data_IF_174719837329
#
_entry.id   IF_174719837329
#
_cell.length_a   1.000
_cell.length_b   1.000
_cell.length_c   1.000
_cell.angle_alpha   90.00
_cell.angle_beta   90.00
_cell.angle_gamma   90.00
#
_symmetry.space_group_name_H-M   'P 1'
#
loop_
_entity.id
_entity.type
_entity.pdbx_description
1 polymer ?
#
# COMPACT_ATOMS: atom_id res chain seq x y z
N UNK A 1 9.01 18.44 -29.31
CA UNK A 1 8.74 18.80 -28.55
C UNK A 1 9.49 18.65 -27.06
N UNK A 2 9.94 20.13 -26.99
CA UNK A 2 10.97 19.56 -25.86
C UNK A 2 10.51 19.26 -24.49
N UNK A 3 9.92 18.16 -23.78
CA UNK A 3 9.07 18.37 -22.38
C UNK A 3 9.85 18.99 -21.44
N UNK A 4 9.63 20.19 -20.82
CA UNK A 4 9.99 20.88 -19.75
C UNK A 4 10.19 19.75 -18.55
N UNK A 5 11.06 19.49 -18.00
CA UNK A 5 11.07 19.04 -16.39
C UNK A 5 10.48 19.53 -15.51
N UNK A 6 9.36 18.96 -14.89
CA UNK A 6 8.41 19.07 -13.64
C UNK A 6 9.66 20.01 -12.29
N UNK A 7 10.48 19.46 -12.47
CA UNK A 7 11.46 19.64 -10.94
C UNK A 7 11.89 21.41 -11.33
N UNK A 8 12.34 21.62 -12.53
CA UNK A 8 12.61 23.36 -12.92
C UNK A 8 11.39 24.10 -12.52
N UNK A 9 10.12 23.63 -12.54
CA UNK A 9 9.05 24.46 -12.42
C UNK A 9 8.15 24.30 -10.96
N UNK A 10 8.89 23.38 -9.93
CA UNK A 10 8.59 23.49 -9.02
C UNK A 10 8.79 24.64 -7.59
N UNK A 11 7.81 25.49 -6.97
CA UNK A 11 8.41 26.32 -5.99
C UNK A 11 9.58 25.79 -5.38
N UNK A 12 9.40 26.43 -4.15
CA UNK A 12 10.74 26.15 -2.74
C UNK A 12 9.52 25.07 -1.79
N UNK A 13 8.04 25.56 -1.76
CA UNK A 13 7.11 24.97 -1.27
C UNK A 13 6.91 23.36 -1.39
N UNK A 14 6.26 23.26 -3.20
CA UNK A 14 6.15 22.14 -3.77
C UNK A 14 7.49 21.36 -3.46
N UNK A 15 8.78 22.09 -3.52
CA UNK A 15 10.13 20.92 -2.91
C UNK A 15 9.49 20.50 -1.90
N UNK A 16 9.40 21.01 -0.63
CA UNK A 16 9.37 21.00 0.64
C UNK A 16 8.22 19.97 1.12
N UNK A 17 6.94 19.76 0.32
CA UNK A 17 6.06 18.96 0.01
C UNK A 17 6.65 17.53 -0.53
N UNK A 18 7.14 17.63 -1.88
CA UNK A 18 7.89 16.70 -2.37
C UNK A 18 8.67 15.68 -1.00
N UNK A 19 9.21 16.68 -0.59
CA UNK A 19 10.41 15.60 0.13
C UNK A 19 9.86 15.10 1.87
N UNK A 20 8.46 15.72 2.25
CA UNK A 20 7.27 15.26 2.81
C UNK A 20 6.98 14.19 2.47
N UNK A 21 6.73 13.80 1.47
CA UNK A 21 5.96 12.89 1.00
C UNK A 21 6.67 11.69 0.38
N UNK A 22 8.08 12.25 0.80
CA UNK A 22 9.29 11.17 0.01
C UNK A 22 9.09 10.34 1.67
N UNK A 23 9.34 11.26 2.42
CA UNK A 23 10.34 11.04 3.70
C UNK A 23 9.04 9.44 3.91
N UNK A 24 7.67 10.10 3.96
CA UNK A 24 6.53 9.12 4.74
C UNK A 24 6.57 7.48 3.61
N UNK A 25 6.52 8.32 2.74
CA UNK A 25 6.57 7.33 1.42
C UNK A 25 8.07 6.42 1.98
N UNK A 26 9.10 6.48 2.14
CA UNK A 26 10.06 5.78 2.69
C UNK A 26 9.82 4.58 3.77
N UNK A 27 9.44 5.73 4.54
CA UNK A 27 8.44 4.99 5.98
C UNK A 27 7.45 3.91 5.34
N UNK A 28 6.72 3.73 5.18
CA UNK A 28 5.82 3.17 4.78
C UNK A 28 6.47 1.83 4.12
N UNK A 29 7.74 2.11 3.34
CA UNK A 29 8.24 1.13 2.42
C UNK A 29 8.57 0.05 3.43
N UNK A 30 9.95 0.84 4.51
CA UNK A 30 10.65 0.05 5.47
C UNK A 30 9.47 -0.39 6.67
N UNK A 31 8.24 -0.22 6.83
CA UNK A 31 7.70 -1.00 7.76
C UNK A 31 6.76 -2.04 7.34
N UNK A 32 6.30 -1.81 5.87
CA UNK A 32 5.63 -2.80 4.73
C UNK A 32 6.63 -3.80 3.84
N UNK A 33 7.30 -5.17 4.66
CA UNK A 33 7.60 -6.08 3.44
C UNK A 33 6.91 -7.15 3.36
N UNK A 34 5.53 -7.33 4.20
CA UNK A 34 4.98 -7.98 3.35
C UNK A 34 3.11 -7.21 3.03
N UNK A 35 2.22 -8.17 2.45
CA UNK A 35 1.09 -7.61 2.18
C UNK A 35 0.05 -7.29 3.67
N UNK A 36 0.54 -8.00 4.89
CA UNK A 36 0.11 -8.20 6.01
C UNK A 36 0.07 -6.74 6.78
N UNK A 37 1.84 -6.60 6.30
CA UNK A 37 2.56 -5.30 7.20
C UNK A 37 1.79 -3.71 6.24
N UNK A 38 2.00 -4.14 5.15
CA UNK A 38 1.29 -2.66 4.21
C UNK A 38 -0.39 -2.38 4.35
N UNK A 39 -1.08 -3.39 4.69
CA UNK A 39 -2.47 -3.39 5.21
C UNK A 39 -2.58 -3.17 6.55
N UNK A 40 -1.77 -3.40 7.51
CA UNK A 40 -2.18 -2.78 8.88
C UNK A 40 -1.61 -1.30 8.93
N UNK A 41 -0.41 -0.97 8.26
CA UNK A 41 0.07 0.46 7.81
C UNK A 41 -1.42 1.16 7.20
N UNK A 42 -1.78 0.69 5.70
CA UNK A 42 -3.19 1.24 5.48
C UNK A 42 -4.31 1.63 6.28
N UNK A 43 -4.87 0.43 7.07
CA UNK A 43 -5.94 0.55 8.00
C UNK A 43 -5.50 1.61 8.72
N UNK A 44 -4.36 2.12 9.58
CA UNK A 44 -3.95 2.86 10.70
C UNK A 44 -4.00 3.89 10.06
N UNK A 45 -3.65 4.63 9.02
CA UNK A 45 -3.36 5.83 8.27
C UNK A 45 -5.16 6.00 7.52
N UNK A 46 -6.17 4.81 7.72
CA UNK A 46 -7.37 4.84 7.14
C UNK A 46 -7.84 5.40 8.32
N UNK A 47 -8.29 4.83 9.20
CA UNK A 47 -8.25 5.36 10.43
C UNK A 47 -8.12 6.84 11.39
N UNK A 48 -6.82 6.86 10.93
CA UNK A 48 -6.58 8.11 11.43
C UNK A 48 -7.20 9.40 10.20
N UNK A 49 -7.30 9.14 9.01
CA UNK A 49 -8.50 10.03 7.99
C UNK A 49 -10.03 9.97 8.24
N UNK A 50 -10.46 9.49 9.38
CA UNK A 50 -11.28 9.05 9.48
C UNK A 50 -12.26 8.03 9.02
N UNK A 51 -11.94 7.36 8.71
CA UNK A 51 -12.59 5.77 8.21
C UNK A 51 -12.81 4.95 9.09
N UNK A 52 -13.71 4.51 8.62
CA UNK A 52 -15.06 3.52 9.56
C UNK A 52 -14.05 1.91 8.61
N UNK A 53 -14.67 0.81 10.05
CA UNK A 53 -14.58 -0.13 9.17
C UNK A 53 -16.23 -0.50 9.00
N UNK A 54 -16.19 -0.85 8.00
CA UNK A 54 -17.38 -1.35 6.91
C UNK A 54 -18.39 -2.44 7.82
N UNK A 55 -17.68 -3.46 8.04
CA UNK A 55 -18.41 -4.07 9.12
C UNK A 55 -19.10 -3.79 10.41
N UNK A 56 -18.36 -3.06 11.06
CA UNK A 56 -19.44 -2.77 12.12
C UNK A 56 -20.50 -1.54 12.13
N UNK A 57 -20.55 -0.56 10.63
CA UNK A 57 -21.47 -0.33 10.30
C UNK A 57 -22.68 -1.12 9.48
N UNK A 58 -22.24 -1.99 9.34
CA UNK A 58 -23.56 -3.37 9.39
C UNK A 58 -23.89 -3.99 10.19
N UNK A 59 -23.34 -4.18 11.59
CA UNK A 59 -23.61 -4.90 12.57
C UNK A 59 -24.77 -3.79 13.62
N UNK A 60 -24.10 -2.51 13.03
CA UNK A 60 -25.35 -1.33 13.69
C UNK A 60 -26.23 -1.52 12.75
N UNK A 61 -26.67 -1.89 11.48
CA UNK A 61 -27.41 -1.67 10.76
C UNK A 61 -27.64 -0.78 10.24
N UNK A 62 -26.17 0.26 9.99
CA UNK A 62 -26.21 1.99 9.70
C UNK A 62 -25.96 1.63 7.86
N UNK A 63 -26.76 2.85 7.07
CA UNK A 63 -26.51 3.01 5.94
C UNK A 63 -25.03 4.42 5.38
N UNK A 64 -24.05 3.50 4.64
CA UNK A 64 -23.56 5.07 4.29
C UNK A 64 -24.04 6.27 3.81
N UNK A 65 -23.94 7.47 4.21
CA UNK A 65 -24.15 8.73 3.68
C UNK A 65 -23.15 9.17 2.60
N UNK A 66 -23.59 10.32 1.63
CA UNK A 66 -22.58 11.03 0.86
C UNK A 66 -21.35 11.87 2.12
N UNK A 67 -20.72 11.75 1.89
CA UNK A 67 -19.14 11.79 2.81
C UNK A 67 -18.67 10.74 3.31
N UNK A 68 -19.13 9.95 3.74
CA UNK A 68 -19.22 8.72 4.79
C UNK A 68 -17.89 8.21 4.10
N UNK A 69 -16.79 7.51 4.89
CA UNK A 69 -15.57 7.24 4.92
C UNK A 69 -15.13 5.64 5.57
N UNK A 70 -15.65 4.46 4.45
CA UNK A 70 -15.16 3.06 4.57
C UNK A 70 -14.10 2.75 4.52
N UNK A 71 -13.67 1.08 4.99
CA UNK A 71 -13.03 0.73 4.49
C UNK A 71 -13.45 -0.77 4.99
N UNK A 72 -12.57 -1.57 3.77
CA UNK A 72 -13.06 -3.51 4.09
C UNK A 72 -11.55 -4.09 4.42
N UNK A 73 -11.41 -5.16 5.05
CA UNK A 73 -9.82 -5.94 4.71
C UNK A 73 -10.10 -7.18 4.62
N UNK A 74 -9.75 -7.84 3.58
CA UNK A 74 -9.95 -9.49 3.05
C UNK A 74 -8.70 -10.04 3.14
N UNK A 75 -8.63 -11.21 4.29
CA UNK A 75 -7.58 -12.20 4.95
C UNK A 75 -6.28 -11.45 5.09
N UNK A 76 -6.15 -9.86 5.44
CA UNK A 76 -5.35 -9.09 5.88
C UNK A 76 -4.06 -8.94 4.61
N UNK A 77 -4.47 -9.53 3.53
CA UNK A 77 -3.84 -9.08 2.12
C UNK A 77 -4.56 -8.39 1.32
N UNK A 78 -5.73 -7.55 1.68
CA UNK A 78 -6.03 -6.96 0.73
C UNK A 78 -6.70 -6.34 1.53
N UNK A 79 -7.19 -4.38 1.22
CA UNK A 79 -7.93 -3.36 1.55
C UNK A 79 -8.92 -2.78 0.57
N UNK A 80 -9.61 -2.28 0.97
CA UNK A 80 -10.46 -1.17 0.27
C UNK A 80 -11.43 -0.11 0.78
N UNK A 81 -10.39 0.94 0.67
CA UNK A 81 -11.23 2.28 0.95
C UNK A 81 -12.42 2.89 0.15
N UNK A 82 -13.17 3.23 0.94
CA UNK A 82 -14.32 3.95 -0.30
C UNK A 82 -14.98 5.04 0.47
N UNK A 83 -14.89 6.15 0.02
CA UNK A 83 -15.03 7.39 0.20
C UNK A 83 -16.84 7.48 -0.76
N UNK A 84 -18.19 8.12 0.47
CA UNK A 84 -18.99 7.84 -0.64
C UNK A 84 -19.64 9.54 -1.17
N UNK A 85 -19.59 9.44 -2.29
CA UNK A 85 -19.44 10.62 -2.82
C UNK A 85 -20.94 11.82 -2.44
N UNK A 86 -21.21 12.81 -3.63
CA UNK A 86 -22.90 13.04 -3.88
C UNK A 86 -23.32 12.68 -4.47
N UNK A 87 -22.78 12.25 -5.52
CA UNK A 87 -23.35 12.22 -6.50
C UNK A 87 -24.13 10.42 -6.36
N UNK A 88 -25.27 9.45 -7.15
CA UNK A 88 -25.34 8.64 -7.38
C UNK A 88 -24.51 7.91 -7.67
N UNK A 89 -24.51 6.42 -7.08
CA UNK A 89 -23.22 5.42 -8.05
C UNK A 89 -23.73 4.96 -9.22
N UNK A 90 -24.90 5.26 -9.68
CA UNK A 90 -25.39 5.18 -11.35
C UNK A 90 -24.59 5.96 -12.21
N UNK A 91 -23.87 7.23 -11.92
CA UNK A 91 -23.57 8.08 -12.63
C UNK A 91 -22.34 7.68 -12.80
N UNK A 92 -21.35 6.81 -12.00
CA UNK A 92 -19.85 5.93 -12.01
C UNK A 92 -19.12 6.31 -10.88
N UNK A 93 -18.00 5.79 -10.72
CA UNK A 93 -17.00 5.97 -9.52
C UNK A 93 -15.82 6.55 -10.20
N UNK A 94 -14.61 6.72 -9.52
CA UNK A 94 -13.29 6.80 -9.57
C UNK A 94 -12.70 5.54 -9.10
N UNK A 95 -12.21 4.70 -9.55
CA UNK A 95 -11.48 3.60 -9.12
C UNK A 95 -9.86 3.70 -9.43
N UNK A 96 -9.12 3.57 -8.20
CA UNK A 96 -7.67 3.83 -8.04
C UNK A 96 -7.57 2.14 -7.25
N UNK A 97 -6.89 1.62 -8.64
CA UNK A 97 -6.42 0.25 -7.95
C UNK A 97 -4.67 0.36 -8.04
N UNK A 98 -4.19 -0.52 -7.00
CA UNK A 98 -3.01 -0.87 -6.84
C UNK A 98 -2.30 -2.29 -6.00
N UNK A 99 -1.14 -2.77 -7.03
CA UNK A 99 -0.83 -4.30 -6.08
C UNK A 99 0.09 -3.72 -4.98
N UNK A 100 -0.43 -4.82 -3.64
CA UNK A 100 0.18 -4.52 -2.26
C UNK A 100 1.74 -5.21 -2.24
N UNK A 101 1.48 -6.30 -2.85
CA UNK A 101 3.07 -7.35 -3.02
C UNK A 101 4.10 -6.56 -3.92
N UNK A 102 5.50 -7.03 -3.11
CA UNK A 102 6.71 -6.36 -3.55
C UNK A 102 7.49 -7.95 -3.58
N UNK A 103 8.35 -7.27 -4.90
CA UNK A 103 9.28 -8.66 -4.92
C UNK A 103 10.19 -8.95 -3.62
N UNK A 104 10.34 -9.80 -3.39
CA UNK A 104 11.53 -10.38 -1.77
C UNK A 104 12.35 -11.66 -2.05
N UNK A 105 13.24 -12.18 -1.41
CA UNK A 105 13.67 -13.31 -1.00
C UNK A 105 13.17 -13.61 0.21
N UNK A 106 12.52 -14.64 0.20
CA UNK A 106 12.11 -15.82 1.28
C UNK A 106 12.95 -16.41 1.68
N UNK A 107 13.57 -16.84 2.74
CA UNK A 107 14.24 -18.40 3.43
C UNK A 107 13.44 -18.91 3.23
N UNK A 108 13.87 -20.41 2.70
CA UNK A 108 12.82 -21.87 2.74
C UNK A 108 12.57 -22.29 4.41
N UNK A 109 11.56 -23.24 4.75
CA UNK A 109 11.62 -23.53 5.96
C UNK A 109 12.98 -24.76 6.36
N UNK A 110 13.65 -25.71 5.51
CA UNK A 110 14.82 -25.91 6.01
C UNK A 110 15.85 -25.31 5.32
N UNK A 111 16.52 -24.02 5.24
CA UNK A 111 17.17 -23.22 4.42
C UNK A 111 19.16 -23.50 4.41
N UNK A 112 19.16 -23.79 6.03
CA UNK A 112 21.12 -24.14 5.46
C UNK A 112 21.02 -25.20 5.29
N UNK A 113 22.28 -25.39 4.21
CA UNK A 113 22.66 -26.67 4.28
C UNK A 113 24.46 -25.58 3.70
N UNK A 114 25.52 -27.12 4.11
CA UNK A 114 26.53 -27.33 3.84
C UNK A 114 27.07 -27.32 2.51
N UNK A 115 27.73 -26.50 1.77
CA UNK A 115 28.87 -27.65 0.86
C UNK A 115 30.16 -26.66 -0.06
N UNK A 116 31.14 -27.64 0.12
CA UNK A 116 31.93 -26.84 -0.80
C UNK A 116 32.75 -26.07 0.73
N UNK A 117 32.81 -26.61 1.85
CA UNK A 117 33.19 -25.63 3.32
C UNK A 117 32.34 -24.12 3.26
N UNK A 118 31.08 -23.96 2.53
CA UNK A 118 30.63 -22.70 2.87
C UNK A 118 29.03 -23.54 2.99
N UNK A 119 28.41 -22.53 4.07
CA UNK A 119 27.31 -22.32 4.76
C UNK A 119 26.83 -21.75 3.87
N UNK A 120 25.43 -22.14 2.99
CA UNK A 120 24.28 -21.68 2.41
C UNK A 120 22.70 -21.68 3.13
N UNK A 121 22.31 -20.09 2.26
CA UNK A 121 20.64 -20.40 3.02
C UNK A 121 19.79 -20.47 1.33
N UNK A 122 18.81 -21.71 2.08
CA UNK A 122 18.60 -21.50 0.25
C UNK A 122 17.10 -20.54 0.60
N UNK A 123 16.50 -20.14 -0.39
CA UNK A 123 16.20 -18.96 -0.76
C UNK A 123 14.84 -19.23 -1.97
N UNK A 124 14.02 -18.86 -1.04
CA UNK A 124 13.11 -18.84 -2.61
C UNK A 124 12.36 -17.22 -2.50
N UNK A 125 12.52 -16.59 -4.19
CA UNK A 125 11.87 -15.27 -4.84
C UNK A 125 10.59 -15.58 -5.15
N UNK A 126 10.12 -14.05 -4.76
CA UNK A 126 8.97 -13.88 -4.50
C UNK A 126 8.12 -12.65 -5.53
N UNK A 127 7.78 -12.71 -6.74
CA UNK A 127 7.61 -11.52 -7.61
C UNK A 127 8.57 -11.69 -8.72
N UNK A 128 8.41 -10.42 -9.39
CA UNK A 128 9.72 -10.72 -10.23
C UNK A 128 10.89 -10.02 -9.99
N UNK A 129 11.83 -10.18 -10.03
CA UNK A 129 13.04 -9.81 -9.93
C UNK A 129 14.01 -9.74 -10.82
N UNK A 130 14.84 -8.77 -11.22
CA UNK A 130 16.08 -8.61 -12.18
C UNK A 130 17.33 -9.08 -11.83
N UNK A 131 17.77 -10.33 -12.03
CA UNK A 131 18.69 -10.63 -11.84
C UNK A 131 20.15 -9.81 -12.16
N UNK A 132 21.03 -9.21 -11.25
CA UNK A 132 22.21 -8.76 -11.69
C UNK A 132 21.97 -7.24 -12.45
N UNK A 133 21.19 -6.77 -11.80
CA UNK A 133 20.81 -5.08 -12.08
C UNK A 133 20.74 -4.45 -10.67
#
# INVERSE_FOLDING_TARGET
>A
MKTENAWEKYTKTQLEEVDALSKAYRAFLNHGKTERECVKQIVERAKEAGYKELSELIKEGKTCKPGDKVYAVNMEKAVILFQVGSEPLENGMNILGAHIDSPRLDVKQNPLYEDGDFAFLDTHYYGGIKKYQ
#
